data_IF_105426909020
#
_entry.id   IF_105426909020
#
_cell.length_a   1.000
_cell.length_b   1.000
_cell.length_c   1.000
_cell.angle_alpha   90.00
_cell.angle_beta   90.00
_cell.angle_gamma   90.00
#
_symmetry.space_group_name_H-M   'P 1'
#
loop_
_entity.id
_entity.type
_entity.pdbx_description
1 polymer ?
#
# COMPACT_ATOMS: atom_id res chain seq x y z
N UNK A 1 -45.79 25.42 -10.22
CA UNK A 1 -44.59 25.39 -10.42
C UNK A 1 -43.28 25.66 -9.91
N UNK A 2 -41.97 25.64 -10.29
CA UNK A 2 -41.23 25.84 -9.83
C UNK A 2 -40.83 27.05 -9.43
N UNK A 3 -40.69 27.53 -7.87
CA UNK A 3 -39.54 28.66 -7.50
C UNK A 3 -37.93 28.09 -7.58
N UNK A 4 -37.48 28.38 -8.77
CA UNK A 4 -35.98 27.72 -8.85
C UNK A 4 -35.07 29.47 -8.11
N UNK A 5 -34.82 28.98 -7.37
CA UNK A 5 -33.62 30.02 -6.46
C UNK A 5 -32.71 30.02 -6.78
N UNK A 6 -32.08 31.17 -8.35
CA UNK A 6 -30.64 30.40 -8.91
C UNK A 6 -30.32 31.22 -7.69
N UNK A 7 -29.52 30.61 -6.52
CA UNK A 7 -27.96 31.23 -5.74
C UNK A 7 -27.08 31.67 -6.49
N UNK A 8 -27.37 32.65 -5.91
CA UNK A 8 -25.74 33.37 -6.79
C UNK A 8 -25.00 33.36 -6.15
N UNK A 9 -24.31 32.39 -7.20
CA UNK A 9 -22.71 32.09 -6.03
C UNK A 9 -22.00 33.62 -6.36
N UNK A 10 -21.83 33.87 -5.40
CA UNK A 10 -20.90 35.23 -4.95
C UNK A 10 -19.56 34.97 -6.19
N UNK A 11 -19.53 35.84 -7.10
CA UNK A 11 -17.72 35.71 -7.66
C UNK A 11 -16.85 36.53 -6.85
N UNK A 12 -16.48 36.06 -6.11
CA UNK A 12 -14.92 36.63 -5.62
C UNK A 12 -14.75 37.00 -6.20
N UNK A 13 -14.25 38.01 -7.07
CA UNK A 13 -12.61 38.61 -7.38
C UNK A 13 -11.48 38.31 -6.72
N UNK A 14 -11.26 37.59 -6.88
CA UNK A 14 -9.61 37.62 -6.34
C UNK A 14 -8.53 38.27 -6.96
N UNK A 15 -7.95 38.56 -6.38
CA UNK A 15 -6.74 39.63 -6.66
C UNK A 15 -5.89 38.36 -7.84
N UNK A 16 -4.80 38.92 -8.58
CA UNK A 16 -3.94 38.37 -9.78
C UNK A 16 -2.83 37.77 -8.62
N UNK A 17 -2.43 38.19 -7.39
CA UNK A 17 -1.90 37.64 -6.23
C UNK A 17 -2.13 36.34 -5.69
N UNK A 18 -3.68 36.20 -5.68
CA UNK A 18 -4.21 34.91 -5.30
C UNK A 18 -4.67 34.15 -5.91
N UNK A 19 -4.83 34.43 -7.27
CA UNK A 19 -4.91 33.42 -8.28
C UNK A 19 -3.67 32.28 -8.74
N UNK A 20 -2.39 33.43 -8.40
CA UNK A 20 -0.99 33.03 -8.68
C UNK A 20 -1.13 32.09 -7.33
N UNK A 21 -1.28 32.25 -6.42
CA UNK A 21 -1.28 31.01 -5.15
C UNK A 21 -2.02 30.09 -5.15
N UNK A 22 -3.27 30.01 -5.46
CA UNK A 22 -4.18 29.37 -5.99
C UNK A 22 -3.64 28.43 -7.00
N UNK A 23 -3.33 28.95 -7.90
CA UNK A 23 -2.67 28.41 -9.20
C UNK A 23 -1.49 27.38 -8.75
N UNK A 24 -0.73 27.72 -7.60
CA UNK A 24 0.70 27.25 -7.01
C UNK A 24 0.05 26.03 -6.14
N UNK A 25 -0.88 26.26 -5.60
CA UNK A 25 -1.26 25.12 -4.69
C UNK A 25 -1.54 23.96 -5.42
N UNK A 26 -1.98 24.20 -6.57
CA UNK A 26 -3.20 23.10 -7.74
C UNK A 26 -2.20 22.07 -7.72
N UNK A 27 -1.00 23.48 -8.59
CA UNK A 27 -0.03 22.39 -9.42
C UNK A 27 0.46 21.51 -8.15
N UNK A 28 1.16 21.70 -6.89
CA UNK A 28 1.96 21.01 -5.82
C UNK A 28 0.99 20.08 -5.54
N UNK A 29 -0.69 19.74 -5.18
CA UNK A 29 -1.76 19.22 -5.37
C UNK A 29 -1.51 18.14 -6.32
N UNK A 30 -1.21 18.20 -7.54
CA UNK A 30 -1.24 17.35 -8.81
C UNK A 30 0.14 16.59 -8.28
N UNK A 31 1.51 17.41 -7.86
CA UNK A 31 2.42 16.81 -8.01
C UNK A 31 2.69 15.38 -6.99
N UNK A 32 1.74 15.70 -5.91
CA UNK A 32 1.60 14.89 -4.58
C UNK A 32 0.40 13.69 -4.90
N UNK A 33 -0.34 13.90 -5.90
CA UNK A 33 -1.26 12.83 -6.21
C UNK A 33 -0.54 12.18 -7.23
N UNK A 34 0.53 13.03 -8.25
CA UNK A 34 1.12 11.67 -9.40
C UNK A 34 2.17 11.21 -8.35
N UNK A 35 3.05 11.22 -7.38
CA UNK A 35 3.62 10.92 -6.59
C UNK A 35 3.08 9.69 -5.95
N UNK A 36 1.88 10.09 -5.13
CA UNK A 36 1.48 8.71 -4.76
C UNK A 36 0.47 7.82 -5.19
N UNK A 37 0.43 8.37 -6.47
CA UNK A 37 0.56 6.97 -7.63
C UNK A 37 1.22 6.02 -8.01
N UNK A 38 2.49 6.70 -8.32
CA UNK A 38 3.22 5.95 -8.23
C UNK A 38 3.84 4.60 -6.77
N UNK A 39 3.69 5.80 -5.58
CA UNK A 39 3.65 4.97 -4.77
C UNK A 39 3.05 3.61 -4.31
N UNK A 40 1.89 3.83 -5.04
CA UNK A 40 0.51 2.60 -4.69
C UNK A 40 1.10 1.63 -5.78
N UNK A 41 1.61 1.81 -7.07
CA UNK A 41 1.88 1.02 -8.32
C UNK A 41 3.08 -0.08 -7.49
N UNK A 42 3.92 0.89 -7.30
CA UNK A 42 5.33 0.39 -6.64
C UNK A 42 5.10 -0.84 -5.28
N UNK A 43 4.20 -0.33 -4.41
CA UNK A 43 3.58 -0.83 -3.55
C UNK A 43 3.19 -2.30 -3.46
N UNK A 44 1.94 -2.02 -5.08
CA UNK A 44 1.43 -3.01 -5.54
C UNK A 44 2.15 -4.40 -6.08
N UNK A 45 3.24 -3.84 -6.75
CA UNK A 45 4.21 -4.20 -7.39
C UNK A 45 5.15 -5.04 -6.51
N UNK A 46 5.49 -4.71 -5.45
CA UNK A 46 6.54 -5.21 -4.36
C UNK A 46 5.71 -6.35 -3.47
N UNK A 47 4.66 -6.37 -3.35
CA UNK A 47 3.53 -6.68 -2.37
C UNK A 47 3.27 -8.48 -3.46
N UNK A 48 3.28 -8.17 -4.74
CA UNK A 48 2.99 -9.52 -5.81
C UNK A 48 4.29 -9.88 -6.15
N UNK A 49 5.31 -9.36 -6.27
CA UNK A 49 6.57 -10.04 -6.42
C UNK A 49 7.95 -10.34 -5.74
N UNK A 50 8.02 -9.28 -4.72
CA UNK A 50 9.20 -10.02 -3.65
C UNK A 50 9.15 -9.22 -2.55
N UNK A 51 9.01 -9.23 -0.72
CA UNK A 51 9.09 -8.94 -0.01
C UNK A 51 7.44 -8.98 0.80
N UNK A 52 6.97 -10.43 1.39
CA UNK A 52 5.76 -10.73 1.79
C UNK A 52 6.03 -10.04 3.53
N UNK A 53 5.71 -8.97 3.61
CA UNK A 53 5.32 -8.56 4.62
C UNK A 53 3.28 -8.98 4.78
N UNK A 54 3.15 -9.29 5.74
CA UNK A 54 1.85 -10.39 5.18
C UNK A 54 0.40 -9.02 4.91
N UNK A 55 -0.64 -9.40 4.02
CA UNK A 55 -1.52 -8.39 3.18
C UNK A 55 -2.29 -7.47 4.32
N UNK A 56 -2.71 -8.34 5.28
CA UNK A 56 -3.18 -8.18 6.71
C UNK A 56 -1.99 -7.08 7.54
N UNK A 57 -1.46 -7.14 7.16
CA UNK A 57 -0.17 -6.03 8.09
C UNK A 57 0.42 -4.50 7.00
N UNK A 58 0.56 -4.76 6.10
CA UNK A 58 0.20 -4.04 5.06
C UNK A 58 -1.05 -2.86 4.60
N UNK A 59 -2.45 -3.62 4.89
CA UNK A 59 -3.60 -3.06 4.92
C UNK A 59 -4.32 -2.01 6.51
N UNK A 60 -3.62 -2.82 7.11
CA UNK A 60 -3.52 -2.47 8.51
C UNK A 60 -2.44 -0.84 8.58
N UNK A 61 -1.54 -0.86 8.22
CA UNK A 61 0.08 0.07 7.87
C UNK A 61 -1.02 1.21 6.88
N UNK A 62 -1.25 0.93 5.98
CA UNK A 62 -2.21 1.91 5.34
C UNK A 62 -3.22 2.61 5.61
N UNK A 63 -4.12 1.78 5.93
CA UNK A 63 -5.26 2.89 6.98
C UNK A 63 -4.93 3.09 7.85
N UNK A 64 -4.37 2.87 9.16
CA UNK A 64 -3.27 3.11 9.91
C UNK A 64 -3.30 4.81 9.85
N UNK A 65 -1.86 4.88 8.74
CA UNK A 65 -1.19 5.96 8.38
C UNK A 65 -2.62 6.77 7.45
N UNK A 66 -2.61 6.07 6.78
CA UNK A 66 -4.31 6.65 5.65
C UNK A 66 -4.84 7.85 6.88
N UNK A 67 -5.61 7.04 7.90
CA UNK A 67 -6.66 8.10 8.44
C UNK A 67 -5.84 9.20 9.37
N UNK A 68 -4.55 9.03 10.06
CA UNK A 68 -3.61 9.79 10.70
C UNK A 68 -3.93 11.13 9.89
N UNK A 69 -3.71 11.20 8.99
CA UNK A 69 -2.78 11.99 7.79
C UNK A 69 -4.56 13.00 7.45
N UNK A 70 -5.38 11.64 6.82
CA UNK A 70 -6.81 12.82 6.65
C UNK A 70 -7.31 13.52 7.84
N UNK A 71 -7.26 13.12 9.08
CA UNK A 71 -7.38 13.39 9.87
C UNK A 71 -6.20 15.18 10.06
N UNK A 72 -5.35 14.87 9.89
CA UNK A 72 -4.46 15.94 10.24
C UNK A 72 -4.90 17.16 9.76
N UNK A 73 -4.54 16.66 7.90
CA UNK A 73 -4.80 17.36 6.93
C UNK A 73 -6.40 18.12 6.77
N UNK A 74 -7.34 17.11 7.23
CA UNK A 74 -8.50 17.84 7.12
C UNK A 74 -9.36 19.24 8.25
N UNK A 75 -8.33 18.94 9.21
CA UNK A 75 -7.80 20.04 10.87
C UNK A 75 -7.46 21.53 9.91
N UNK A 76 -6.18 21.34 9.26
CA UNK A 76 -5.46 22.11 9.05
C UNK A 76 -6.29 22.91 7.54
N UNK A 77 -7.04 22.17 6.67
CA UNK A 77 -7.78 22.68 5.72
C UNK A 77 -8.80 23.88 6.21
N UNK A 78 -9.27 22.99 7.20
CA UNK A 78 -10.63 23.66 7.89
C UNK A 78 -10.33 24.94 8.54
N UNK A 79 -8.72 24.67 9.27
CA UNK A 79 -8.60 25.87 9.99
C UNK A 79 -7.79 27.18 9.23
N UNK A 80 -7.74 26.92 7.90
CA UNK A 80 -6.12 27.96 7.09
C UNK A 80 -7.45 27.81 5.94
N UNK A 81 -7.23 27.00 5.25
CA UNK A 81 -7.73 27.08 3.88
C UNK A 81 -9.64 27.97 4.06
N UNK A 82 -10.21 27.43 4.90
CA UNK A 82 -11.95 28.00 4.64
C UNK A 82 -12.23 27.36 4.04
N UNK A 83 -11.88 26.32 2.80
CA UNK A 83 -12.23 25.51 2.37
C UNK A 83 -13.39 24.80 2.63
N UNK A 84 -14.96 24.95 2.29
CA UNK A 84 -16.47 24.55 2.60
C UNK A 84 -15.97 22.72 1.67
N UNK A 85 -14.93 21.54 2.02
CA UNK A 85 -14.85 20.82 0.88
C UNK A 85 -16.07 19.21 1.86
N UNK A 86 -16.75 18.59 1.09
CA UNK A 86 -17.33 17.65 1.48
C UNK A 86 -15.86 16.87 2.15
N UNK A 87 -16.18 16.71 3.42
CA UNK A 87 -15.15 15.45 4.21
C UNK A 87 -14.72 14.45 3.90
N UNK A 88 -16.02 13.39 3.02
CA UNK A 88 -15.57 12.49 2.14
C UNK A 88 -14.59 12.20 0.87
N UNK A 89 -14.47 13.91 0.21
CA UNK A 89 -13.63 13.87 -0.86
C UNK A 89 -12.34 14.10 -0.57
N UNK A 90 -12.20 15.26 0.25
CA UNK A 90 -10.64 15.41 1.11
C UNK A 90 -10.05 13.73 1.58
N UNK A 91 -11.12 13.33 2.54
CA UNK A 91 -10.96 11.40 2.82
C UNK A 91 -10.45 11.01 1.67
N UNK A 92 -11.16 10.56 0.99
CA UNK A 92 -10.41 9.87 -0.24
C UNK A 92 -9.43 9.98 -0.90
N UNK A 93 -9.16 11.77 -1.27
CA UNK A 93 -7.68 12.01 -1.78
C UNK A 93 -6.77 11.66 -1.04
N UNK A 94 -6.73 12.40 0.44
CA UNK A 94 -6.02 12.01 1.38
C UNK A 94 -5.71 10.97 1.99
N UNK A 95 -6.34 10.07 1.72
CA UNK A 95 -6.33 8.51 3.24
C UNK A 95 -5.29 7.97 1.89
N UNK A 96 -5.85 8.10 0.19
CA UNK A 96 -5.32 7.14 -0.82
C UNK A 96 -3.70 7.57 -0.81
N UNK A 97 -3.32 9.25 -0.81
CA UNK A 97 -2.37 9.47 -1.65
C UNK A 97 -0.92 9.30 -0.33
N UNK A 98 -1.59 10.00 0.99
CA UNK A 98 -0.70 9.62 2.05
C UNK A 98 -0.15 7.57 2.79
N UNK A 99 -1.31 7.63 2.13
CA UNK A 99 -1.58 5.83 2.53
C UNK A 99 -0.26 5.17 1.77
N UNK A 100 -0.44 5.53 0.46
CA UNK A 100 0.55 4.62 -0.81
C UNK A 100 1.81 5.23 -0.69
N UNK A 101 2.10 6.82 -0.07
CA UNK A 101 3.33 7.10 0.21
C UNK A 101 4.23 6.62 1.19
N UNK A 102 3.26 6.65 2.34
CA UNK A 102 4.20 6.14 3.75
C UNK A 102 4.18 4.20 3.60
N UNK A 103 3.15 3.71 2.94
CA UNK A 103 3.56 1.97 2.43
C UNK A 103 4.41 2.01 2.16
N UNK A 104 4.52 2.79 0.70
CA UNK A 104 6.10 2.16 -0.25
C UNK A 104 7.32 2.73 0.62
N UNK A 105 7.36 4.15 1.53
CA UNK A 105 8.51 4.01 1.79
C UNK A 105 8.78 3.44 2.80
N UNK A 106 7.86 2.42 3.42
CA UNK A 106 7.68 1.31 4.65
C UNK A 106 8.51 0.06 4.01
N UNK A 107 8.30 -0.50 3.15
CA UNK A 107 8.84 -1.43 1.66
C UNK A 107 9.80 -0.89 1.80
N UNK A 108 10.27 0.30 1.16
CA UNK A 108 11.58 0.27 0.93
C UNK A 108 12.77 0.44 1.78
N UNK A 109 12.31 1.48 2.77
CA UNK A 109 13.10 0.74 4.10
C UNK A 109 13.73 -0.22 4.72
N UNK A 110 11.91 -0.97 4.53
CA UNK A 110 12.44 -2.40 5.32
C UNK A 110 13.50 -2.96 4.72
N UNK A 111 13.07 -3.08 3.32
CA UNK A 111 14.37 -3.68 2.38
C UNK A 111 15.75 -3.30 2.17
N UNK A 112 15.56 -1.99 1.95
CA UNK A 112 17.32 -1.27 1.80
C UNK A 112 18.04 -1.13 2.51
N UNK A 113 17.12 -1.49 4.07
CA UNK A 113 18.31 -1.01 5.26
C UNK A 113 18.14 -2.01 6.19
N UNK A 114 18.11 -3.41 6.04
CA UNK A 114 17.73 -4.49 6.03
C UNK A 114 19.14 -5.50 6.58
N UNK A 115 19.41 -6.31 7.70
CA UNK A 115 20.57 -6.87 8.21
C UNK A 115 21.48 -7.30 7.16
N UNK A 116 22.77 -7.37 6.87
CA UNK A 116 23.12 -8.30 5.84
C UNK A 116 23.09 -9.99 6.15
N UNK A 117 22.89 -10.35 6.97
CA UNK A 117 22.44 -11.25 7.23
C UNK A 117 20.99 -12.29 6.92
N UNK A 118 21.83 -13.35 5.91
CA UNK A 118 20.45 -14.66 5.53
C UNK A 118 20.51 -15.33 6.33
N UNK A 119 19.16 -16.32 6.07
CA UNK A 119 19.13 -17.50 6.44
C UNK A 119 18.22 -18.53 5.98
N UNK A 120 18.70 -19.47 6.06
CA UNK A 120 17.74 -20.82 5.40
C UNK A 120 16.62 -21.36 6.34
N UNK A 121 16.19 -21.88 5.87
CA UNK A 121 14.93 -22.68 6.83
C UNK A 121 14.36 -23.70 6.07
N UNK A 122 13.62 -25.07 6.40
CA UNK A 122 12.80 -25.96 5.85
C UNK A 122 11.71 -25.81 6.52
N UNK A 123 10.54 -25.59 5.88
CA UNK A 123 9.40 -25.29 6.57
C UNK A 123 7.78 -26.53 5.95
N UNK A 124 7.57 -27.05 6.67
CA UNK A 124 6.15 -27.98 6.49
C UNK A 124 5.37 -26.80 5.78
N UNK A 125 4.62 -27.39 4.74
CA UNK A 125 3.77 -26.46 4.05
C UNK A 125 2.39 -27.04 4.31
N UNK A 126 1.38 -26.05 5.13
CA UNK A 126 0.02 -26.36 5.97
C UNK A 126 -0.79 -26.50 4.86
N UNK A 127 -0.79 -25.56 4.01
CA UNK A 127 -1.87 -25.02 2.85
C UNK A 127 -1.57 -25.16 1.74
N UNK A 128 -2.06 -24.95 0.74
CA UNK A 128 -2.09 -24.33 -0.82
C UNK A 128 -2.75 -24.39 -1.73
N UNK A 129 -3.05 -23.44 -1.84
CA UNK A 129 -4.22 -22.41 -2.79
C UNK A 129 -3.55 -22.02 -4.31
N UNK A 130 -4.61 -22.59 -4.89
CA UNK A 130 -4.23 -22.02 -6.36
C UNK A 130 -5.35 -20.53 -7.04
N UNK A 131 -4.21 -20.33 -7.38
CA UNK A 131 -4.36 -18.72 -8.26
C UNK A 131 -5.60 -19.12 -8.93
N UNK A 132 -6.35 -17.71 -9.18
CA UNK A 132 -7.31 -17.85 -10.01
C UNK A 132 -6.81 -17.28 -10.93
N UNK A 133 -6.57 -18.40 -12.61
CA UNK A 133 -6.19 -17.51 -13.99
C UNK A 133 -6.59 -16.00 -14.27
N UNK A 134 -7.96 -15.89 -14.03
CA UNK A 134 -9.16 -14.48 -14.22
C UNK A 134 -9.18 -13.60 -13.42
N UNK A 135 -8.09 -13.49 -11.90
CA UNK A 135 -7.99 -12.45 -11.17
C UNK A 135 -6.53 -12.23 -11.00
N UNK A 136 -5.44 -12.53 -11.57
CA UNK A 136 -4.34 -12.61 -11.59
C UNK A 136 -3.49 -12.56 -10.31
N UNK A 137 -4.23 -13.45 -9.54
CA UNK A 137 -3.83 -13.94 -8.10
C UNK A 137 -3.03 -15.13 -8.23
N UNK A 138 -1.58 -14.83 -8.07
CA UNK A 138 -0.77 -16.00 -7.83
C UNK A 138 -1.41 -17.50 -6.85
N UNK A 139 -0.11 -18.55 -7.00
CA UNK A 139 -0.41 -19.38 -6.40
C UNK A 139 0.65 -19.21 -4.74
N UNK A 140 -0.51 -19.74 -4.08
CA UNK A 140 -0.15 -19.35 -2.27
C UNK A 140 0.59 -20.81 -1.50
N UNK A 141 0.91 -20.76 -1.04
CA UNK A 141 1.47 -21.93 0.14
C UNK A 141 1.05 -21.07 1.66
N UNK A 142 0.76 -21.68 2.55
CA UNK A 142 0.66 -21.26 4.15
C UNK A 142 1.81 -22.34 4.61
N UNK A 143 3.04 -21.47 4.69
CA UNK A 143 4.14 -22.43 6.31
C UNK A 143 4.01 -22.05 7.51
N UNK A 144 4.88 -22.70 8.11
CA UNK A 144 4.62 -22.33 9.31
C UNK A 144 6.51 -22.16 9.95
N UNK A 145 6.62 -20.61 10.10
CA UNK A 145 7.99 -20.16 10.11
C UNK A 145 8.11 -19.12 11.63
N UNK A 146 8.60 -20.58 12.76
CA UNK A 146 8.92 -20.21 14.11
C UNK A 146 7.82 -20.44 14.62
N UNK A 147 6.60 -19.75 15.05
CA UNK A 147 5.48 -19.62 16.06
C UNK A 147 4.46 -18.86 14.77
N UNK A 148 4.86 -18.40 14.05
CA UNK A 148 3.87 -17.50 13.38
C UNK A 148 3.64 -18.36 11.76
N UNK A 149 2.14 -18.51 11.34
CA UNK A 149 1.94 -18.75 9.92
C UNK A 149 2.03 -17.70 9.18
N UNK A 150 2.85 -18.03 7.89
CA UNK A 150 3.29 -17.24 6.91
C UNK A 150 2.98 -17.66 5.56
N UNK A 151 2.09 -16.73 4.79
CA UNK A 151 1.63 -16.97 3.49
C UNK A 151 2.28 -16.79 2.51
N UNK A 152 3.21 -17.57 2.19
CA UNK A 152 3.94 -17.24 0.51
C UNK A 152 3.60 -17.60 -1.11
N UNK A 153 3.36 -16.56 -1.54
CA UNK A 153 3.23 -16.12 -3.28
C UNK A 153 4.18 -17.24 -3.55
N UNK A 154 4.28 -18.33 -4.43
CA UNK A 154 4.86 -19.11 -5.07
C UNK A 154 4.29 -19.17 -6.69
N UNK A 155 4.20 -18.30 -7.33
CA UNK A 155 3.70 -17.71 -8.70
C UNK A 155 4.40 -18.41 -9.80
N UNK A 156 5.94 -18.56 -9.17
CA UNK A 156 6.61 -18.99 -10.45
C UNK A 156 6.46 -20.78 -10.52
N UNK A 157 5.66 -21.34 -9.66
CA UNK A 157 5.59 -23.15 -9.77
C UNK A 157 3.70 -23.23 -9.83
N UNK A 158 3.72 -24.08 -10.77
CA UNK A 158 2.48 -24.90 -11.32
C UNK A 158 1.61 -25.45 -9.76
N UNK A 159 0.64 -25.14 -9.82
CA UNK A 159 -0.24 -25.73 -9.34
C UNK A 159 -0.19 -27.42 -8.79
N UNK A 160 0.41 -27.96 -9.70
CA UNK A 160 0.45 -29.36 -9.87
C UNK A 160 2.01 -29.91 -9.25
N UNK A 161 2.52 -29.21 -9.29
CA UNK A 161 4.17 -29.37 -8.78
C UNK A 161 3.84 -28.42 -7.36
N UNK A 162 3.20 -28.06 -6.85
CA UNK A 162 2.37 -27.45 -4.92
C UNK A 162 2.18 -28.30 -4.31
N UNK A 163 0.91 -29.20 -5.22
CA UNK A 163 -0.06 -30.55 -4.81
C UNK A 163 1.23 -31.35 -4.08
N UNK A 164 2.23 -31.84 -4.86
CA UNK A 164 3.00 -32.55 -4.70
C UNK A 164 3.96 -32.13 -3.23
N UNK A 165 4.39 -30.83 -3.51
CA UNK A 165 5.42 -30.93 -2.61
C UNK A 165 4.89 -30.84 -1.14
N UNK A 166 5.75 -31.14 -0.11
CA UNK A 166 5.23 -31.47 1.55
C UNK A 166 6.18 -29.68 2.40
N UNK A 167 7.14 -30.18 1.81
CA UNK A 167 7.91 -29.04 2.47
C UNK A 167 8.28 -27.78 1.15
N UNK A 168 8.82 -26.41 1.76
CA UNK A 168 9.28 -25.39 1.58
C UNK A 168 10.53 -24.99 2.14
N UNK A 169 11.62 -25.37 1.37
CA UNK A 169 13.27 -23.97 1.63
C UNK A 169 13.05 -22.59 1.39
N UNK A 170 13.10 -21.65 2.41
CA UNK A 170 13.05 -20.70 2.39
C UNK A 170 14.10 -19.67 2.82
N UNK A 171 14.87 -18.84 2.04
CA UNK A 171 15.83 -18.03 2.45
C UNK A 171 14.91 -16.83 2.65
N UNK A 172 15.64 -16.38 3.59
CA UNK A 172 15.26 -15.27 4.37
C UNK A 172 15.85 -14.34 5.28
N UNK A 173 15.53 -13.20 5.38
CA UNK A 173 16.68 -12.03 5.91
C UNK A 173 15.51 -11.23 7.05
N UNK A 174 16.37 -10.40 8.17
CA UNK A 174 15.28 -9.92 9.04
C UNK A 174 15.22 -8.08 8.32
N UNK A 175 14.08 -7.68 8.27
CA UNK A 175 13.95 -6.16 7.58
C UNK A 175 14.22 -5.71 8.72
N UNK A 176 14.51 -3.95 8.08
CA UNK A 176 14.72 -3.00 9.84
C UNK A 176 13.42 -2.91 10.45
N UNK A 177 12.23 -2.90 9.53
CA UNK A 177 11.50 -2.64 10.86
C UNK A 177 11.14 -4.17 11.43
N UNK A 178 12.02 -5.09 11.78
CA UNK A 178 11.69 -6.35 12.25
C UNK A 178 11.11 -7.10 11.32
N UNK A 179 10.73 -6.74 10.29
CA UNK A 179 9.86 -7.45 9.40
C UNK A 179 10.46 -8.43 9.02
N UNK A 180 10.04 -9.59 8.66
CA UNK A 180 11.03 -10.88 7.86
C UNK A 180 10.94 -10.61 6.15
N UNK A 181 12.05 -10.72 5.93
CA UNK A 181 11.83 -10.59 4.02
C UNK A 181 12.25 -12.12 3.69
N UNK A 182 11.18 -12.64 2.87
CA UNK A 182 11.35 -13.88 2.07
C UNK A 182 11.88 -13.14 1.02
N UNK A 183 13.45 -13.57 1.05
CA UNK A 183 14.15 -13.16 -0.60
C UNK A 183 13.96 -14.92 -1.61
N UNK A 184 13.78 -16.21 -1.49
CA UNK A 184 13.55 -17.01 -1.94
C UNK A 184 12.64 -18.09 -1.47
N UNK A 185 11.95 -18.81 -2.30
CA UNK A 185 11.30 -19.99 -1.93
C UNK A 185 11.38 -20.94 -3.02
N UNK A 186 12.00 -22.58 -2.48
CA UNK A 186 11.66 -23.63 -3.02
C UNK A 186 10.68 -24.60 -2.86
N UNK A 187 10.23 -25.02 -3.32
CA UNK A 187 9.23 -26.72 -3.14
C UNK A 187 10.28 -28.01 -3.23
N UNK A 188 10.19 -28.30 -2.15
CA UNK A 188 10.63 -29.74 -1.95
C UNK A 188 9.73 -30.85 -1.76
N UNK A 189 9.75 -31.86 -2.52
CA UNK A 189 8.94 -33.10 -2.46
C UNK A 189 8.65 -34.04 -0.82
#
# INVERSE_FOLDING_TARGET
MKNIFIKHKQQFHFSESEKEKENSILIWKGIVGFFGSLCFFYSIRQCNLFVIIGLDFIFKLYTVIGLIFTILLYKIDKAYEKNDYSFIEIYFQKFFTYGSIFLAIFIFTNEHLSTSKEYEITALILEKKEGLNRSGSANEITVKIGESKTVINVAQYSFEKIKKSNYAKIKLKNGYWNKLLILYTKLVE
#
